data_IF_211104346441
#
_entry.id   IF_211104346441
#
_cell.length_a   1.000
_cell.length_b   1.000
_cell.length_c   1.000
_cell.angle_alpha   90.00
_cell.angle_beta   90.00
_cell.angle_gamma   90.00
#
_symmetry.space_group_name_H-M   'P 1'
#
loop_
_entity.id
_entity.type
_entity.pdbx_description
1 polymer ?
#
# COMPACT_ATOMS: atom_id res chain seq x y z
N UNK A 1 -8.63 8.17 14.07
CA UNK A 1 -8.11 7.59 15.08
C UNK A 1 -8.65 8.16 16.53
N UNK A 2 -8.37 9.61 16.68
CA UNK A 2 -9.34 10.28 18.08
C UNK A 2 -10.77 9.60 18.12
N UNK A 3 -11.22 9.52 17.05
CA UNK A 3 -12.93 9.12 16.85
C UNK A 3 -13.01 7.54 17.39
N UNK A 4 -12.81 7.02 16.83
CA UNK A 4 -12.62 5.64 17.56
C UNK A 4 -12.13 5.38 18.93
N UNK A 5 -10.94 5.81 19.35
CA UNK A 5 -10.58 6.32 21.08
C UNK A 5 -11.45 6.47 21.74
N UNK A 6 -12.62 7.78 21.37
CA UNK A 6 -13.08 8.37 21.93
C UNK A 6 -14.59 7.49 22.34
N UNK A 7 -15.24 7.07 20.94
CA UNK A 7 -16.09 5.83 21.09
C UNK A 7 -15.51 4.76 21.90
N UNK A 8 -14.23 3.86 21.89
CA UNK A 8 -13.88 2.92 22.79
C UNK A 8 -13.90 3.22 24.33
N UNK A 9 -13.56 4.50 24.80
CA UNK A 9 -13.63 4.88 26.05
C UNK A 9 -15.20 5.48 26.76
N UNK A 10 -15.78 6.00 25.66
CA UNK A 10 -17.09 5.61 25.95
C UNK A 10 -17.87 3.95 26.56
N UNK A 11 -17.53 3.03 25.33
CA UNK A 11 -18.14 2.22 25.99
C UNK A 11 -17.45 1.57 27.11
N UNK A 12 -16.00 1.81 27.00
CA UNK A 12 -15.30 1.25 28.93
C UNK A 12 -16.24 1.60 29.54
N UNK A 13 -16.69 3.41 29.83
CA UNK A 13 -17.24 3.91 30.63
C UNK A 13 -18.55 3.58 31.23
N UNK A 14 -19.18 2.98 29.83
CA UNK A 14 -20.76 2.23 30.11
C UNK A 14 -20.35 1.12 30.32
N UNK A 15 -19.49 0.34 30.18
CA UNK A 15 -19.36 -1.13 31.29
C UNK A 15 -19.28 -0.85 32.50
N UNK A 16 -18.17 0.13 32.63
CA UNK A 16 -17.68 0.35 34.15
C UNK A 16 -19.23 0.64 35.21
N UNK A 17 -19.36 1.40 34.36
CA UNK A 17 -20.73 1.86 34.99
C UNK A 17 -21.83 0.59 35.41
N UNK A 18 -21.88 -0.41 34.27
CA UNK A 18 -23.27 -1.73 34.20
C UNK A 18 -22.26 -2.63 35.48
N UNK A 19 -21.15 -2.19 35.53
CA UNK A 19 -20.39 -3.25 36.86
C UNK A 19 -20.62 -2.35 38.25
N UNK A 20 -20.89 -1.43 38.75
CA UNK A 20 -20.90 -0.88 39.60
C UNK A 20 -22.61 -0.94 39.97
N UNK A 21 -23.45 -0.74 38.91
CA UNK A 21 -25.16 -1.23 38.74
C UNK A 21 -25.63 -2.39 39.51
N UNK A 22 -24.77 -3.25 39.43
CA UNK A 22 -24.84 -5.15 39.53
C UNK A 22 -25.54 -5.13 41.05
N UNK A 23 -24.86 -3.67 41.85
CA UNK A 23 -25.22 -4.14 43.22
C UNK A 23 -26.21 -3.33 43.89
N UNK A 24 -26.98 -2.27 43.46
CA UNK A 24 -28.49 -1.77 43.76
C UNK A 24 -29.43 -1.46 43.03
N UNK A 25 -29.11 -1.48 41.34
CA UNK A 25 -29.69 -0.69 40.80
C UNK A 25 -31.18 -1.27 40.41
N UNK A 26 -32.26 0.46 40.11
CA UNK A 26 -33.52 -0.03 39.60
C UNK A 26 -33.45 -0.41 37.96
N UNK A 27 -34.54 -1.38 37.38
CA UNK A 27 -34.29 -2.06 36.10
C UNK A 27 -34.22 -1.36 35.23
N UNK A 28 -34.53 -0.48 35.26
CA UNK A 28 -34.64 0.58 34.67
C UNK A 28 -33.24 1.47 33.69
N UNK A 29 -32.52 1.94 35.20
CA UNK A 29 -31.36 2.59 34.86
C UNK A 29 -30.24 1.46 34.27
N UNK A 30 -30.38 0.41 34.23
CA UNK A 30 -29.84 -0.29 33.65
C UNK A 30 -30.56 -0.90 32.32
N UNK A 31 -31.48 -0.66 31.88
CA UNK A 31 -31.80 -0.79 30.73
C UNK A 31 -31.19 0.62 29.47
N UNK A 32 -31.27 1.65 30.15
CA UNK A 32 -30.73 2.93 29.70
C UNK A 32 -29.30 2.89 29.78
N UNK A 33 -28.39 2.12 30.65
CA UNK A 33 -26.91 1.72 30.45
C UNK A 33 -27.29 1.20 28.80
N UNK A 34 -27.60 0.13 29.15
CA UNK A 34 -27.31 -0.96 27.90
C UNK A 34 -27.73 -0.27 26.91
N UNK A 35 -28.58 0.29 26.46
CA UNK A 35 -29.10 1.14 24.94
C UNK A 35 -28.22 2.07 24.88
N UNK A 36 -27.36 2.92 25.97
CA UNK A 36 -26.39 3.80 25.48
C UNK A 36 -24.90 2.70 24.80
N UNK A 37 -24.74 2.02 25.45
CA UNK A 37 -23.97 0.60 24.82
C UNK A 37 -24.18 0.27 23.93
N UNK A 38 -24.83 0.23 23.45
CA UNK A 38 -25.99 -0.70 22.00
C UNK A 38 -25.58 0.85 20.76
N UNK A 39 -25.67 2.17 21.41
CA UNK A 39 -25.43 3.25 20.08
C UNK A 39 -23.86 3.38 20.07
N UNK A 40 -23.34 3.35 20.67
CA UNK A 40 -22.03 4.00 21.07
C UNK A 40 -21.22 2.59 20.26
N UNK A 41 -21.69 1.33 20.35
CA UNK A 41 -21.14 0.04 19.63
C UNK A 41 -21.73 -0.02 18.08
N UNK A 42 -22.39 0.60 17.85
CA UNK A 42 -23.13 0.60 16.68
C UNK A 42 -22.23 1.86 15.78
N UNK A 43 -22.25 3.21 16.29
CA UNK A 43 -20.99 3.88 15.85
C UNK A 43 -19.94 3.73 15.75
N UNK A 44 -19.37 2.71 16.52
CA UNK A 44 -17.79 2.24 16.86
C UNK A 44 -17.85 1.06 14.83
N UNK A 45 -18.91 0.56 15.32
CA UNK A 45 -18.85 -0.55 13.75
C UNK A 45 -19.11 0.33 12.28
N UNK A 46 -19.40 1.63 12.84
CA UNK A 46 -19.77 2.47 11.02
C UNK A 46 -18.06 2.92 10.96
N UNK A 47 -17.58 3.28 12.30
CA UNK A 47 -16.34 3.70 11.91
C UNK A 47 -15.22 2.92 11.66
N UNK A 48 -15.70 1.47 12.12
CA UNK A 48 -14.70 0.28 11.64
C UNK A 48 -14.75 -0.11 10.40
N UNK A 49 -16.15 0.15 10.01
CA UNK A 49 -16.18 0.06 8.06
C UNK A 49 -15.82 0.96 7.58
N UNK A 50 -15.86 2.35 7.89
CA UNK A 50 -15.04 3.02 6.91
C UNK A 50 -13.61 2.46 6.84
N UNK A 51 -12.99 2.50 8.27
CA UNK A 51 -11.48 2.50 7.95
C UNK A 51 -11.09 0.76 7.36
N UNK A 52 -12.34 0.10 7.26
CA UNK A 52 -11.43 -1.05 6.22
C UNK A 52 -11.54 -0.57 5.00
N UNK A 53 -12.58 0.01 4.85
CA UNK A 53 -12.56 0.58 2.98
C UNK A 53 -11.85 1.26 2.60
N UNK A 54 -10.95 2.56 3.79
CA UNK A 54 -10.08 3.37 3.05
C UNK A 54 -8.43 2.44 3.19
N UNK A 55 -8.61 0.93 3.91
CA UNK A 55 -7.04 0.35 4.07
C UNK A 55 -7.28 -0.01 2.89
N UNK A 56 -8.29 -0.90 2.43
CA UNK A 56 -8.79 -2.13 0.89
C UNK A 56 -8.15 -0.67 -0.23
N UNK A 57 -8.75 0.85 0.35
CA UNK A 57 -8.28 1.48 -0.96
C UNK A 57 -7.03 1.73 -0.73
N UNK A 58 -6.37 1.97 -0.31
CA UNK A 58 -5.02 2.45 0.30
C UNK A 58 -4.11 1.14 -0.44
N UNK A 59 -4.55 -0.14 0.02
CA UNK A 59 -3.94 -1.47 -0.79
C UNK A 59 -3.87 -1.09 -2.08
N UNK A 60 -5.17 -0.82 -2.84
CA UNK A 60 -5.15 -0.89 -3.93
C UNK A 60 -4.38 -0.22 -4.75
N UNK A 61 -4.50 0.94 -4.59
CA UNK A 61 -3.49 2.05 -4.52
C UNK A 61 -1.91 1.56 -4.97
N UNK A 62 -1.60 1.24 -3.90
CA UNK A 62 -0.24 0.44 -3.39
C UNK A 62 -0.06 -0.36 -4.72
N UNK A 63 -1.04 -1.05 -4.75
CA UNK A 63 -0.35 -2.34 -5.67
C UNK A 63 -0.59 -2.18 -7.06
N UNK A 64 -1.26 -0.94 -7.39
CA UNK A 64 -1.22 -0.10 -8.89
C UNK A 64 0.17 0.74 -8.87
N UNK A 65 1.06 1.57 -7.97
CA UNK A 65 1.69 2.24 -7.97
C UNK A 65 2.80 1.08 -8.03
N UNK A 66 2.38 -0.62 -7.65
CA UNK A 66 3.69 -1.21 -7.73
C UNK A 66 3.63 -2.39 -8.62
N UNK A 67 2.68 -2.02 -9.83
CA UNK A 67 2.48 -2.50 -10.89
C UNK A 67 3.34 -2.04 -11.28
N UNK A 68 4.79 -3.15 -12.44
CA UNK A 68 5.81 -2.85 -13.14
C UNK A 68 5.60 -2.12 -14.08
N UNK A 69 5.96 -1.30 -14.78
CA UNK A 69 5.49 -0.23 -15.83
C UNK A 69 5.19 -0.79 -17.28
N UNK A 70 4.43 -0.99 -17.95
CA UNK A 70 4.10 -1.73 -19.21
C UNK A 70 5.19 -1.68 -20.16
N UNK A 71 6.10 -2.11 -20.24
CA UNK A 71 7.40 -2.38 -21.49
C UNK A 71 7.40 -3.37 -22.43
N UNK A 72 7.66 -2.86 -23.48
CA UNK A 72 7.99 -3.48 -24.77
C UNK A 72 9.38 -3.54 -24.84
N UNK A 73 9.94 -5.04 -24.95
CA UNK A 73 10.99 -5.55 -25.34
C UNK A 73 11.60 -5.08 -26.74
N UNK A 74 12.40 -4.85 -27.25
CA UNK A 74 13.31 -4.31 -28.59
C UNK A 74 14.45 -4.10 -28.35
N UNK A 75 15.50 -4.89 -29.76
CA UNK A 75 16.99 -4.79 -29.79
C UNK A 75 17.27 -5.27 -27.87
N UNK A 76 16.86 -6.45 -27.53
CA UNK A 76 17.11 -6.94 -25.43
C UNK A 76 17.80 -5.94 -24.93
N UNK A 77 16.57 -5.21 -24.81
CA UNK A 77 16.06 -3.43 -23.91
C UNK A 77 14.83 -3.42 -23.81
N UNK A 78 14.78 -3.00 -22.84
CA UNK A 78 13.18 -2.87 -22.36
C UNK A 78 12.84 -1.47 -22.88
N UNK A 79 11.56 -0.71 -23.46
CA UNK A 79 11.22 0.58 -23.34
C UNK A 79 10.10 0.65 -23.02
N UNK A 80 9.44 1.84 -22.47
CA UNK A 80 7.95 2.33 -22.14
C UNK A 80 7.07 2.25 -23.32
N UNK A 81 6.01 1.79 -23.52
CA UNK A 81 4.86 2.38 -24.61
C UNK A 81 4.86 3.64 -25.14
N UNK A 82 5.54 4.39 -24.32
CA UNK A 82 5.78 6.06 -24.77
C UNK A 82 6.55 6.11 -25.64
N UNK A 83 7.73 5.01 -25.89
CA UNK A 83 9.23 4.82 -26.75
C UNK A 83 10.04 5.40 -25.72
N UNK A 84 10.53 5.53 -24.56
CA UNK A 84 11.20 5.89 -23.52
C UNK A 84 12.11 4.61 -23.38
N UNK A 85 13.27 4.78 -22.77
CA UNK A 85 14.34 3.92 -22.95
C UNK A 85 15.82 3.95 -23.67
N UNK A 86 16.58 2.66 -23.32
CA UNK A 86 16.35 1.80 -23.63
C UNK A 86 16.68 1.40 -21.80
N UNK A 87 15.96 0.63 -21.27
CA UNK A 87 16.22 -0.27 -20.27
C UNK A 87 16.71 -1.33 -19.90
N UNK A 88 17.46 -1.77 -18.99
CA UNK A 88 17.79 -3.32 -18.65
C UNK A 88 16.92 -4.31 -18.52
N UNK A 89 16.88 -5.49 -19.42
CA UNK A 89 16.08 -6.41 -18.83
C UNK A 89 16.07 -7.21 -17.73
N UNK A 90 17.48 -7.65 -17.89
CA UNK A 90 18.07 -8.49 -16.34
C UNK A 90 17.45 -7.46 -15.03
N UNK A 91 18.10 -6.47 -14.89
CA UNK A 91 17.26 -5.35 -13.86
C UNK A 91 15.94 -5.27 -13.70
N UNK A 92 14.94 -5.19 -14.60
CA UNK A 92 13.56 -5.65 -14.60
C UNK A 92 12.95 -7.04 -14.21
N UNK A 93 13.59 -8.05 -14.65
CA UNK A 93 12.80 -9.39 -14.73
C UNK A 93 13.09 -9.33 -13.16
N UNK A 94 14.30 -9.50 -13.13
CA UNK A 94 15.10 -9.96 -11.15
C UNK A 94 14.10 -9.23 -10.38
N UNK A 95 14.38 -7.79 -10.82
CA UNK A 95 13.79 -6.60 -9.62
C UNK A 95 13.02 -5.68 -9.74
N UNK A 96 12.24 -5.87 -10.60
CA UNK A 96 11.77 -5.06 -11.38
C UNK A 96 12.05 -3.65 -11.29
N UNK A 97 13.22 -3.45 -11.32
CA UNK A 97 13.68 -1.78 -11.39
C UNK A 97 13.90 -1.24 -12.81
N UNK A 98 13.42 -0.33 -13.72
CA UNK A 98 13.38 0.42 -14.84
C UNK A 98 15.37 1.19 -14.73
N UNK A 99 16.15 0.23 -14.89
CA UNK A 99 17.55 0.85 -15.30
C UNK A 99 18.17 1.24 -16.15
N UNK A 100 18.18 2.95 -16.55
CA UNK A 100 18.64 3.40 -17.87
C UNK A 100 20.13 2.60 -18.37
N UNK A 101 19.85 2.03 -19.40
CA UNK A 101 21.10 1.41 -20.19
C UNK A 101 21.90 2.83 -20.66
N UNK A 102 23.56 2.95 -20.55
CA UNK A 102 24.21 3.86 -20.91
C UNK A 102 24.81 3.14 -22.30
N UNK A 103 24.49 4.21 -23.59
CA UNK A 103 25.68 3.70 -24.47
C UNK A 103 27.27 4.00 -23.98
N UNK A 104 27.95 3.14 -24.74
CA UNK A 104 29.01 2.96 -24.82
C UNK A 104 29.96 3.38 -26.33
N UNK A 105 29.53 3.22 -27.10
CA UNK A 105 29.56 3.43 -28.59
C UNK A 105 30.48 5.03 -28.10
N UNK A 106 32.19 4.88 -28.64
CA UNK A 106 33.24 5.68 -28.79
C UNK A 106 34.05 5.40 -29.02
N UNK A 107 34.41 5.39 -30.27
CA UNK A 107 36.20 5.60 -31.59
C UNK A 107 36.43 4.44 -30.61
N UNK A 108 37.04 3.80 -29.65
CA UNK A 108 38.34 3.35 -29.10
C UNK A 108 37.48 1.70 -29.29
N UNK A 109 38.35 0.84 -30.33
CA UNK A 109 38.29 -0.64 -30.94
C UNK A 109 38.53 -1.36 -30.00
N UNK A 110 37.40 -1.92 -29.56
CA UNK A 110 37.74 -3.26 -29.08
C UNK A 110 36.63 -4.19 -28.67
N UNK A 111 35.57 -3.95 -29.10
CA UNK A 111 34.05 -4.54 -29.30
C UNK A 111 33.32 -3.22 -29.87
N UNK A 112 33.24 -3.56 -31.59
CA UNK A 112 32.42 -2.61 -31.89
C UNK A 112 30.75 -3.05 -32.00
N UNK A 113 30.72 -4.29 -31.56
CA UNK A 113 29.17 -4.68 -31.54
C UNK A 113 28.22 -3.94 -30.27
N UNK A 114 29.11 -3.59 -29.06
CA UNK A 114 28.85 -3.57 -28.18
C UNK A 114 28.01 -2.15 -27.90
N UNK A 115 26.63 -1.93 -28.51
CA UNK A 115 25.88 -0.61 -27.83
C UNK A 115 25.35 -0.15 -26.60
N UNK A 116 24.87 -0.88 -25.52
CA UNK A 116 24.70 -0.76 -24.18
C UNK A 116 25.28 -1.24 -22.86
N UNK A 117 25.38 -0.91 -21.77
CA UNK A 117 25.86 -1.33 -20.73
C UNK A 117 24.94 -0.72 -19.39
N UNK A 118 24.40 -1.70 -18.35
CA UNK A 118 24.00 -0.98 -17.35
C UNK A 118 24.96 -1.10 -16.67
N UNK A 119 24.47 0.30 -15.74
CA UNK A 119 25.45 1.32 -14.56
C UNK A 119 24.90 0.00 -13.52
N UNK A 120 23.98 -1.16 -13.19
CA UNK A 120 24.17 -1.44 -11.79
C UNK A 120 24.42 -3.23 -12.15
N UNK A 121 23.86 -3.65 -12.95
CA UNK A 121 24.31 -5.53 -12.94
C UNK A 121 25.34 -5.47 -13.80
N UNK A 122 25.48 -4.79 -14.78
CA UNK A 122 26.92 -4.45 -15.74
C UNK A 122 26.83 -4.86 -16.87
N UNK A 123 25.60 -6.19 -17.24
CA UNK A 123 24.93 -6.51 -18.23
C UNK A 123 25.17 -5.78 -19.42
N UNK A 124 26.11 -6.65 -20.57
CA UNK A 124 25.98 -5.68 -21.55
C UNK A 124 24.90 -6.12 -22.77
N UNK A 125 25.17 -5.07 -24.06
CA UNK A 125 23.52 -5.39 -24.66
C UNK A 125 24.70 -5.29 -26.00
N UNK A 126 24.83 -5.78 -27.16
CA UNK A 126 25.21 -6.00 -28.67
C UNK A 126 24.15 -5.82 -29.41
#
# INVERSE_FOLDING_TARGET
MEALMGAVQAAIGVAGKILEFSSAASLADLKNAIADLRLQLADIRLQAADLIEENREMARTIKELQSPPSVVARDNCYFTKEGDGPFCVGCHDSKRQMIRLLSVGGEEKQFSDLRYRCPVCKTTVY
#
